data_IF_302976679006
#
_entry.id   IF_302976679006
#
_cell.length_a   1.000
_cell.length_b   1.000
_cell.length_c   1.000
_cell.angle_alpha   90.00
_cell.angle_beta   90.00
_cell.angle_gamma   90.00
#
_symmetry.space_group_name_H-M   'P 1'
#
loop_
_entity.id
_entity.type
_entity.pdbx_description
1 polymer ?
#
# COMPACT_ATOMS: atom_id res chain seq x y z
N UNK A 1 15.21 -4.49 -13.04
CA UNK A 1 14.69 -4.96 -11.70
C UNK A 1 14.63 -6.10 -11.52
N UNK A 2 14.30 -6.14 -10.34
CA UNK A 2 14.57 -7.68 -9.48
C UNK A 2 13.55 -8.85 -10.20
N UNK A 3 14.38 -9.61 -10.84
CA UNK A 3 13.88 -10.77 -11.40
C UNK A 3 12.16 -10.87 -10.94
N UNK A 4 11.13 -10.60 -11.69
CA UNK A 4 9.41 -10.55 -11.82
C UNK A 4 9.37 -11.81 -10.89
N UNK A 5 9.27 -12.15 -9.84
CA UNK A 5 8.72 -12.92 -8.68
C UNK A 5 7.05 -12.97 -9.30
N UNK A 6 6.94 -14.08 -9.85
CA UNK A 6 5.23 -14.09 -10.19
C UNK A 6 4.30 -14.78 -9.03
N UNK A 7 4.01 -13.78 -8.42
CA UNK A 7 3.35 -14.59 -7.03
C UNK A 7 2.28 -15.79 -7.12
N UNK A 8 1.74 -15.96 -8.14
CA UNK A 8 0.93 -17.12 -8.64
C UNK A 8 1.52 -18.36 -9.05
N UNK A 9 3.06 -17.85 -9.38
CA UNK A 9 3.84 -19.42 -9.34
C UNK A 9 4.99 -19.40 -8.79
N UNK A 10 5.25 -18.54 -7.74
CA UNK A 10 6.60 -18.52 -6.71
C UNK A 10 5.94 -18.51 -5.15
N UNK A 11 5.04 -19.45 -4.73
CA UNK A 11 4.05 -19.37 -3.59
C UNK A 11 5.25 -19.31 -2.62
N UNK A 12 6.15 -20.02 -2.38
CA UNK A 12 7.38 -19.81 -1.22
C UNK A 12 8.70 -18.90 -1.30
N UNK A 13 8.51 -17.82 -2.17
CA UNK A 13 9.33 -16.79 -2.20
C UNK A 13 8.57 -15.29 -1.89
N UNK A 14 8.98 -15.16 -0.60
CA UNK A 14 8.84 -13.60 0.06
C UNK A 14 9.73 -12.88 -0.36
N UNK A 15 10.01 -12.15 -1.25
CA UNK A 15 11.51 -11.11 -1.49
C UNK A 15 11.17 -9.97 -0.03
N UNK A 16 11.82 -9.46 0.28
CA UNK A 16 12.19 -8.01 0.94
C UNK A 16 13.27 -7.22 -0.10
N UNK A 17 12.96 -6.39 -0.48
CA UNK A 17 13.80 -5.55 -1.03
C UNK A 17 14.78 -4.38 0.04
N UNK A 18 16.10 -4.31 0.15
CA UNK A 18 16.55 -3.26 1.32
C UNK A 18 17.12 -2.04 0.73
N UNK A 19 16.73 -0.74 0.43
CA UNK A 19 17.46 0.53 0.25
C UNK A 19 19.00 0.41 1.50
N UNK A 20 19.38 0.98 0.65
CA UNK A 20 20.43 1.16 1.93
C UNK A 20 21.66 2.46 1.04
N UNK A 21 22.01 3.63 1.42
CA UNK A 21 22.94 4.59 1.07
C UNK A 21 23.74 4.94 2.04
N UNK A 22 25.19 5.40 1.60
CA UNK A 22 26.15 5.59 2.51
C UNK A 22 26.00 4.56 3.74
N UNK A 23 25.91 3.02 3.65
CA UNK A 23 25.86 2.73 4.71
C UNK A 23 24.72 2.23 5.65
N UNK A 24 23.73 3.36 5.49
CA UNK A 24 22.59 3.82 6.41
C UNK A 24 20.97 2.97 5.45
N UNK A 25 20.85 2.14 6.00
CA UNK A 25 19.39 1.45 5.76
C UNK A 25 18.03 2.34 5.79
N UNK A 26 17.91 3.05 4.45
CA UNK A 26 16.93 4.12 4.21
C UNK A 26 15.49 3.26 4.04
N UNK A 27 15.06 2.14 3.98
CA UNK A 27 13.86 1.14 4.21
C UNK A 27 13.88 0.22 3.22
N UNK A 28 13.07 -0.43 3.27
CA UNK A 28 12.61 -1.46 3.02
C UNK A 28 11.18 -1.39 1.61
N UNK A 29 11.23 -2.52 0.74
CA UNK A 29 10.09 -2.66 -0.25
C UNK A 29 9.83 -4.06 -0.30
N UNK A 30 8.65 -4.55 -0.36
CA UNK A 30 7.78 -5.73 -0.49
C UNK A 30 6.76 -5.91 -1.68
N UNK A 31 6.72 -6.61 -2.35
CA UNK A 31 5.66 -6.90 -3.75
C UNK A 31 4.50 -7.29 -2.54
N UNK A 32 3.50 -6.45 -2.93
CA UNK A 32 1.94 -6.75 -2.69
C UNK A 32 0.99 -7.05 -3.93
N UNK A 33 0.17 -8.07 -3.29
CA UNK A 33 -0.86 -8.46 -4.49
C UNK A 33 -2.29 -8.51 -4.05
N UNK A 34 -3.05 -8.24 -4.25
CA UNK A 34 -4.58 -7.94 -3.75
C UNK A 34 -5.35 -8.18 -5.12
N UNK A 35 -6.85 -8.83 -4.87
CA UNK A 35 -8.27 -8.77 -5.48
C UNK A 35 -8.78 -7.98 -5.30
N UNK A 36 -8.72 -7.26 -7.14
CA UNK A 36 -9.68 -6.33 -7.09
C UNK A 36 -11.16 -6.50 -7.62
N UNK A 37 -12.10 -5.62 -8.20
CA UNK A 37 -13.36 -5.92 -8.72
C UNK A 37 -12.87 -6.65 -10.41
N UNK A 38 -12.16 -6.25 -11.18
CA UNK A 38 -11.61 -6.56 -12.27
C UNK A 38 -11.01 -7.90 -12.54
N UNK A 39 -9.59 -7.93 -11.30
CA UNK A 39 -8.42 -8.28 -11.78
C UNK A 39 -7.68 -8.42 -10.46
N UNK A 40 -6.58 -9.24 -10.02
CA UNK A 40 -5.58 -9.09 -9.37
C UNK A 40 -4.67 -7.81 -10.05
N UNK A 41 -4.87 -6.99 -8.65
CA UNK A 41 -3.86 -5.57 -8.43
C UNK A 41 -2.51 -6.13 -8.19
N UNK A 42 -0.99 -5.62 -8.45
CA UNK A 42 0.37 -5.90 -8.37
C UNK A 42 1.03 -4.47 -7.99
N UNK A 43 1.56 -4.39 -6.89
CA UNK A 43 1.96 -3.41 -5.89
C UNK A 43 3.30 -3.49 -5.47
N UNK A 44 3.47 -2.20 -4.69
CA UNK A 44 5.21 -2.44 -3.95
C UNK A 44 4.66 -1.61 -2.60
N UNK A 45 4.59 -1.98 -1.15
CA UNK A 45 4.52 -1.64 0.01
C UNK A 45 5.85 -1.15 -0.12
N UNK A 46 6.33 -0.09 0.53
CA UNK A 46 7.40 0.33 0.86
C UNK A 46 7.43 0.78 2.29
N UNK A 47 8.12 0.66 3.56
CA UNK A 47 8.07 0.24 4.60
C UNK A 47 9.40 1.56 4.90
N UNK A 48 9.92 2.40 6.02
CA UNK A 48 10.64 2.86 6.38
C UNK A 48 11.70 2.03 7.64
N UNK A 49 12.75 2.71 7.77
CA UNK A 49 13.32 1.94 8.37
C UNK A 49 13.14 1.49 9.74
N UNK A 50 12.49 1.99 10.39
CA UNK A 50 11.55 1.18 11.59
C UNK A 50 11.12 -0.13 11.39
N UNK A 51 10.83 -0.40 10.25
CA UNK A 51 9.37 -1.65 9.44
C UNK A 51 8.26 -1.64 10.21
N UNK A 52 8.10 -0.82 10.71
CA UNK A 52 6.64 -0.27 11.25
C UNK A 52 5.61 0.91 10.60
N UNK A 53 6.43 1.87 9.91
CA UNK A 53 5.74 3.02 9.38
C UNK A 53 5.79 2.86 7.69
N UNK A 54 4.71 2.76 7.20
CA UNK A 54 4.49 2.86 5.74
C UNK A 54 5.71 4.42 5.25
N UNK A 55 6.79 4.07 3.92
CA UNK A 55 6.80 5.24 3.59
C UNK A 55 6.14 5.38 2.00
N UNK A 56 5.37 4.38 1.74
CA UNK A 56 4.33 4.82 0.49
C UNK A 56 4.22 3.13 -0.10
N UNK A 57 3.12 3.50 -1.05
CA UNK A 57 2.48 2.32 -2.01
C UNK A 57 2.65 2.61 -3.33
N UNK A 58 2.42 1.62 -4.33
CA UNK A 58 2.41 1.76 -5.63
C UNK A 58 1.88 0.43 -6.39
N UNK A 59 0.78 0.74 -7.21
CA UNK A 59 0.38 -0.49 -8.18
C UNK A 59 1.77 -0.07 -9.63
N UNK A 60 1.94 -1.37 -10.24
CA UNK A 60 2.33 -1.38 -11.49
C UNK A 60 1.64 -2.20 -12.21
N UNK A 61 0.68 -3.39 -11.88
CA UNK A 61 -0.31 -3.65 -12.98
C UNK A 61 -1.41 -3.81 -12.26
N UNK A 62 -2.77 -3.56 -13.27
CA UNK A 62 -4.30 -4.10 -12.63
C UNK A 62 -4.77 -3.82 -14.07
N UNK A 63 -6.27 -4.15 -13.78
CA UNK A 63 -7.48 -3.40 -14.79
C UNK A 63 -8.79 -3.05 -14.40
N UNK A 64 -8.46 -2.22 -12.88
CA UNK A 64 -9.30 -1.37 -12.63
C UNK A 64 -10.09 -0.30 -13.24
N UNK A 65 -11.43 -0.28 -13.16
CA UNK A 65 -11.83 1.26 -14.21
C UNK A 65 -11.34 2.70 -13.83
N UNK A 66 -10.68 3.18 -14.95
CA UNK A 66 -10.09 4.35 -14.74
C UNK A 66 -11.34 5.35 -14.06
N UNK A 67 -10.73 5.81 -13.10
CA UNK A 67 -12.24 7.05 -12.07
C UNK A 67 -12.65 6.49 -10.85
N UNK A 68 -12.82 5.37 -10.98
CA UNK A 68 -13.16 4.15 -9.98
C UNK A 68 -12.02 3.64 -9.30
N UNK A 69 -12.29 2.56 -9.45
CA UNK A 69 -10.72 1.68 -8.93
C UNK A 69 -9.69 1.71 -9.19
N UNK A 70 -9.60 2.17 -10.13
CA UNK A 70 -8.07 2.48 -10.87
C UNK A 70 -7.27 3.93 -10.57
N UNK A 71 -8.43 4.71 -9.33
CA UNK A 71 -7.36 6.33 -9.05
C UNK A 71 -6.66 5.61 -7.46
N UNK A 72 -6.27 4.56 -6.99
CA UNK A 72 -4.85 3.31 -6.61
C UNK A 72 -4.00 4.22 -7.62
N UNK A 73 -3.88 4.17 -8.35
CA UNK A 73 -2.69 4.96 -8.88
C UNK A 73 -2.35 6.24 -9.27
N UNK A 74 -3.31 7.39 -8.43
CA UNK A 74 -3.26 8.46 -8.32
C UNK A 74 -2.49 8.97 -6.95
N UNK A 75 -1.21 9.75 -7.25
CA UNK A 75 -0.70 10.38 -6.07
C UNK A 75 -1.97 10.79 -4.57
N UNK A 76 -3.22 11.68 -5.01
CA UNK A 76 -3.67 11.14 -4.10
C UNK A 76 -4.10 10.10 -3.16
N UNK A 77 -3.85 8.96 -3.78
CA UNK A 77 -4.43 7.45 -2.97
C UNK A 77 -2.98 7.12 -2.55
N UNK A 78 -1.78 7.37 -3.04
CA UNK A 78 -0.71 6.61 -2.95
C UNK A 78 0.03 7.35 -1.74
N UNK A 79 0.14 8.78 -1.63
CA UNK A 79 0.26 9.94 -0.84
C UNK A 79 -0.18 9.42 0.66
N UNK A 80 -1.31 9.14 0.76
CA UNK A 80 -2.30 8.90 1.96
C UNK A 80 -1.29 8.12 2.92
N UNK A 81 -1.06 7.17 2.08
CA UNK A 81 -0.23 6.19 2.97
C UNK A 81 1.11 6.13 3.91
N UNK A 82 1.97 7.41 3.18
CA UNK A 82 2.99 7.95 3.92
C UNK A 82 2.94 8.20 5.25
N UNK A 83 3.66 8.05 6.11
CA UNK A 83 3.73 8.19 7.40
C UNK A 83 2.43 7.18 8.31
N UNK A 84 1.56 6.45 7.84
CA UNK A 84 0.97 5.39 8.21
C UNK A 84 1.49 4.31 8.85
N UNK A 85 0.96 3.66 10.35
CA UNK A 85 1.47 2.74 10.77
C UNK A 85 0.47 1.44 10.70
N UNK A 86 1.78 0.49 10.59
CA UNK A 86 0.48 -0.75 10.01
C UNK A 86 0.93 -1.78 11.33
N UNK A 87 2.11 -1.62 12.43
CA UNK A 87 2.10 -1.92 13.40
C UNK A 87 2.18 -1.45 14.96
N UNK A 88 1.39 -1.87 15.47
CA UNK A 88 0.33 -0.91 16.96
C UNK A 88 2.19 -0.68 17.73
N UNK A 89 1.84 -0.64 18.95
CA UNK A 89 2.84 -0.37 20.08
C UNK A 89 3.58 -1.63 20.98
N UNK A 90 2.54 -2.62 20.88
CA UNK A 90 2.41 -3.92 20.82
C UNK A 90 3.21 -4.92 20.15
N UNK A 91 3.64 -4.42 18.89
CA UNK A 91 4.02 -5.02 18.02
C UNK A 91 3.10 -5.72 17.34
N UNK A 92 1.69 -5.61 17.22
CA UNK A 92 0.91 -6.06 16.38
C UNK A 92 0.97 -6.05 14.96
N UNK A 93 1.03 -6.96 14.23
CA UNK A 93 0.46 -6.44 12.51
C UNK A 93 -0.87 -5.79 12.61
N UNK A 94 -1.57 -4.42 12.62
CA UNK A 94 -2.69 -4.23 12.18
C UNK A 94 -3.09 -3.81 11.07
N UNK A 95 -2.35 -3.49 10.24
CA UNK A 95 -2.46 -3.33 8.56
C UNK A 95 -3.09 -1.51 8.62
N UNK A 96 -2.95 -1.11 7.18
CA UNK A 96 -3.65 0.01 6.94
C UNK A 96 -4.61 0.09 6.12
N UNK A 97 -6.18 0.55 6.81
CA UNK A 97 -7.52 0.50 6.24
C UNK A 97 -7.38 1.54 5.40
N UNK A 98 -7.95 1.41 4.25
CA UNK A 98 -8.96 2.16 3.66
C UNK A 98 -10.19 2.38 3.89
N UNK A 99 -10.94 3.53 4.46
CA UNK A 99 -12.35 3.84 4.55
C UNK A 99 -13.07 4.75 3.39
N UNK A 100 -14.58 4.53 3.47
CA UNK A 100 -15.20 5.12 2.93
C UNK A 100 -15.06 6.63 3.17
N UNK A 101 -14.99 7.18 1.37
CA UNK A 101 -14.47 9.03 2.16
C UNK A 101 -13.49 9.27 2.39
N UNK A 102 -13.41 10.49 3.24
CA UNK A 102 -12.18 11.20 4.10
C UNK A 102 -12.37 10.14 5.49
N UNK A 103 -10.76 10.08 5.77
CA UNK A 103 -10.39 9.93 7.46
C UNK A 103 -10.61 10.88 8.28
N UNK A 104 -11.28 10.67 9.57
CA UNK A 104 -11.39 11.82 10.69
C UNK A 104 -10.01 11.78 10.94
N UNK A 105 -9.36 13.03 10.84
CA UNK A 105 -7.94 13.01 11.37
C UNK A 105 -8.25 13.16 13.19
N UNK A 106 -9.60 13.45 13.62
CA UNK A 106 -9.44 13.46 15.03
C UNK A 106 -9.55 12.30 15.82
N UNK A 107 -9.80 11.17 15.24
CA UNK A 107 -10.02 9.60 15.28
C UNK A 107 -9.22 9.03 16.01
N UNK A 108 -8.83 8.31 16.71
CA UNK A 108 -7.73 7.85 17.66
C UNK A 108 -7.27 6.76 16.34
N UNK A 109 -7.88 6.44 15.54
CA UNK A 109 -7.13 5.41 14.45
C UNK A 109 -7.04 6.29 13.64
N UNK A 110 -6.72 7.13 13.24
CA UNK A 110 -6.63 7.99 11.70
C UNK A 110 -5.09 7.77 11.55
N UNK A 111 -3.85 7.51 12.57
CA UNK A 111 -2.52 6.76 12.26
C UNK A 111 -2.66 5.74 11.35
N UNK A 112 -3.35 4.85 11.16
CA UNK A 112 -3.10 3.54 10.26
C UNK A 112 -4.85 3.52 9.28
N UNK A 113 -5.35 4.74 9.36
CA UNK A 113 -6.73 4.70 8.08
C UNK A 113 -6.17 6.04 6.82
N UNK A 114 -6.37 5.39 5.61
CA UNK A 114 -6.38 6.33 4.68
C UNK A 114 -7.93 5.99 3.79
N UNK A 115 -7.68 7.53 2.92
CA UNK A 115 -9.31 7.78 2.26
C UNK A 115 -9.05 7.14 1.36
N UNK A 116 -10.76 6.99 0.95
CA UNK A 116 -11.44 6.22 0.09
C UNK A 116 -12.17 6.73 -1.33
N UNK A 117 -11.89 8.18 -1.51
CA UNK A 117 -12.66 8.88 -2.27
C UNK A 117 -12.88 8.35 -3.72
N UNK A 118 -12.78 7.30 -3.26
CA UNK A 118 -13.21 6.50 -4.90
C UNK A 118 -14.69 6.84 -5.60
N UNK A 119 -14.63 7.79 -7.07
CA UNK A 119 -16.14 7.45 -7.40
C UNK A 119 -16.61 6.04 -7.32
N UNK A 120 -17.96 6.17 -7.53
CA UNK A 120 -19.02 4.76 -7.34
C UNK A 120 -19.59 5.00 -9.05
N UNK A 121 -20.23 3.82 -9.49
CA UNK A 121 -20.94 3.96 -10.88
C UNK A 121 -22.55 4.69 -10.59
N UNK A 122 -22.50 5.32 -8.97
CA UNK A 122 -24.03 5.79 -8.74
C UNK A 122 -23.53 7.39 -8.78
N UNK A 123 -22.16 7.83 -9.23
CA UNK A 123 -21.41 9.09 -9.02
C UNK A 123 -21.23 9.58 -10.50
N UNK A 124 -21.78 8.48 -11.69
CA UNK A 124 -21.62 8.89 -12.89
C UNK A 124 -22.73 9.13 -13.50
#
# INVERSE_FOLDING_TARGET
>A
MPQDIDPNVDLNLYPIYKRVSNNITEGYSIPISGKGLWGTMFGYFSIEPDGATAKGITFYQHIETPGLGGEVDKPWFQNNFVGKRFVDENGTLIGIQTVKGQVDDTSKEAYHLVDGNFRSNNDL
#
